data_IF_839049257457
#
_entry.id   IF_839049257457
#
_cell.length_a   1.000
_cell.length_b   1.000
_cell.length_c   1.000
_cell.angle_alpha   90.00
_cell.angle_beta   90.00
_cell.angle_gamma   90.00
#
_symmetry.space_group_name_H-M   'P 1'
#
loop_
_entity.id
_entity.type
_entity.pdbx_description
1 polymer ?
#
# COMPACT_ATOMS: atom_id res chain seq x y z
N UNK A 1 3.55 1.00 -13.02
CA UNK A 1 3.04 1.71 -12.33
C UNK A 1 2.55 1.40 -10.23
N UNK A 2 2.30 0.41 -10.17
CA UNK A 2 2.16 0.03 -9.13
C UNK A 2 3.82 0.00 -8.27
N UNK A 3 4.50 -0.76 -9.18
CA UNK A 3 5.91 -0.62 -7.91
C UNK A 3 6.39 1.18 -8.12
N UNK A 4 5.86 1.99 -8.91
CA UNK A 4 6.19 3.28 -9.18
C UNK A 4 5.74 4.17 -7.77
N UNK A 5 3.95 3.95 -7.34
CA UNK A 5 3.65 4.64 -6.66
C UNK A 5 4.32 3.87 -5.04
N UNK A 6 4.20 2.59 -5.00
CA UNK A 6 4.99 2.14 -3.73
C UNK A 6 6.67 2.40 -3.55
N UNK A 7 7.18 2.72 -4.57
CA UNK A 7 8.44 3.14 -4.35
C UNK A 7 8.30 4.89 -3.69
N UNK A 8 7.73 5.60 -4.45
CA UNK A 8 7.37 6.74 -4.02
C UNK A 8 6.44 6.90 -3.00
N UNK A 9 6.45 6.46 -2.17
CA UNK A 9 5.21 5.81 -0.61
C UNK A 9 6.46 5.93 0.25
N UNK A 10 7.47 4.90 -0.27
CA UNK A 10 8.59 4.49 0.62
C UNK A 10 9.60 5.87 0.44
N UNK A 11 10.05 6.22 -0.77
CA UNK A 11 10.78 7.67 -0.30
C UNK A 11 10.60 8.35 0.21
N UNK A 12 9.21 8.85 -0.21
CA UNK A 12 8.92 10.26 0.29
C UNK A 12 7.74 10.24 1.61
N UNK A 13 7.49 8.98 2.03
CA UNK A 13 7.00 9.25 3.35
C UNK A 13 5.34 9.39 3.23
N UNK A 14 4.95 9.00 2.21
CA UNK A 14 3.08 9.70 1.87
C UNK A 14 2.47 7.98 2.13
N UNK A 15 1.06 8.69 2.06
CA UNK A 15 0.22 7.36 2.15
C UNK A 15 -0.55 6.92 1.05
N UNK A 16 -0.47 5.99 0.13
CA UNK A 16 -1.15 5.55 -0.90
C UNK A 16 -2.04 4.45 -0.36
N UNK A 17 -2.88 4.10 -1.77
CA UNK A 17 -3.88 3.50 -1.87
C UNK A 17 -4.21 2.28 -2.42
N UNK A 18 -3.81 0.70 -2.47
CA UNK A 18 -3.76 -0.25 -2.70
C UNK A 18 -5.24 -0.72 -3.09
N UNK A 19 -4.80 -1.43 -3.72
CA UNK A 19 -6.32 -2.75 -4.01
C UNK A 19 -5.59 -3.88 -3.87
N UNK A 20 -5.82 -4.56 -2.63
CA UNK A 20 -4.89 -5.97 -2.39
C UNK A 20 -6.57 -7.25 -2.13
N UNK A 21 -5.62 -8.21 -2.56
CA UNK A 21 -6.41 -9.33 -2.76
C UNK A 21 -5.96 -10.77 -2.32
N UNK A 22 -6.60 -11.04 -0.88
CA UNK A 22 -6.31 -12.08 0.06
C UNK A 22 -7.08 -13.54 0.44
N UNK A 23 -6.78 -14.15 -0.36
CA UNK A 23 -7.75 -15.18 -1.14
C UNK A 23 -8.84 -15.00 -2.08
N UNK A 24 -9.92 -14.88 -1.91
CA UNK A 24 -11.06 -14.84 -2.44
C UNK A 24 -11.15 -13.37 -2.77
N UNK A 25 -11.13 -12.23 -1.17
CA UNK A 25 -11.79 -11.11 -1.04
C UNK A 25 -10.62 -9.79 -1.17
N UNK A 26 -11.52 -8.91 -1.82
CA UNK A 26 -10.55 -7.95 -2.60
C UNK A 26 -10.76 -6.70 -1.35
N UNK A 27 -9.86 -6.47 -0.93
CA UNK A 27 -10.00 -4.69 0.20
C UNK A 27 -9.07 -3.79 -0.79
N UNK A 28 -9.66 -2.60 -0.32
CA UNK A 28 -9.12 -1.10 -0.56
C UNK A 28 -8.34 -0.81 1.51
N UNK A 29 -7.33 -1.09 1.09
CA UNK A 29 -6.28 -0.39 1.99
C UNK A 29 -5.32 1.22 1.43
N UNK A 30 -5.43 1.56 2.86
CA UNK A 30 -4.68 2.79 2.62
C UNK A 30 -2.61 2.79 3.71
N UNK A 31 -2.07 2.38 3.06
CA UNK A 31 -0.97 1.97 3.82
C UNK A 31 0.57 2.81 3.74
N UNK A 32 1.32 3.21 4.07
CA UNK A 32 2.66 3.71 4.25
C UNK A 32 3.53 2.87 4.29
N UNK A 33 4.49 2.79 2.64
CA UNK A 33 5.63 1.93 2.43
C UNK A 33 6.42 2.21 3.84
N UNK A 34 7.24 0.91 4.20
CA UNK A 34 8.14 1.03 4.79
C UNK A 34 9.64 0.15 4.63
N UNK A 35 8.86 -0.79 3.86
CA UNK A 35 10.06 -1.50 3.35
C UNK A 35 9.98 -2.40 2.25
N UNK A 36 10.23 -1.85 1.06
CA UNK A 36 10.41 -3.07 -0.28
C UNK A 36 11.18 -4.04 -0.54
N UNK A 37 10.81 -5.13 -0.26
CA UNK A 37 11.50 -7.00 -1.06
C UNK A 37 11.18 -7.11 -1.92
N UNK A 38 11.62 -8.74 -2.71
CA UNK A 38 11.36 -8.96 -3.99
C UNK A 38 9.82 -9.35 -3.78
N UNK A 39 9.21 -10.42 -3.32
CA UNK A 39 8.17 -10.39 -3.26
C UNK A 39 7.04 -9.87 -2.07
N UNK A 40 7.41 -8.93 -1.42
CA UNK A 40 6.58 -8.54 -0.22
C UNK A 40 6.85 -7.26 -0.20
N UNK A 41 6.08 -6.44 0.66
CA UNK A 41 5.97 -4.86 0.66
C UNK A 41 5.72 -5.03 2.36
N UNK A 42 7.00 -4.15 3.22
CA UNK A 42 6.68 -3.98 4.61
C UNK A 42 5.84 -2.74 4.49
N UNK A 43 4.64 -2.38 5.34
CA UNK A 43 3.96 -1.54 5.32
C UNK A 43 2.74 -0.68 6.58
N UNK A 44 3.06 0.19 6.80
CA UNK A 44 2.11 0.57 7.81
C UNK A 44 0.54 0.72 7.65
N UNK A 45 -0.16 -0.20 7.75
CA UNK A 45 -1.41 -0.34 7.17
C UNK A 45 -2.73 0.56 8.19
N UNK A 46 -3.06 1.80 7.66
CA UNK A 46 -4.06 2.55 8.19
C UNK A 46 -5.43 2.05 8.82
N UNK A 47 -5.83 0.86 8.26
CA UNK A 47 -6.87 0.16 8.12
C UNK A 47 -6.92 -0.81 9.68
N UNK A 48 -5.86 -1.28 9.93
CA UNK A 48 -5.17 -1.92 11.12
C UNK A 48 -4.50 -1.26 11.76
N UNK A 49 -4.16 -0.15 11.65
CA UNK A 49 -3.28 1.06 12.54
C UNK A 49 -1.95 0.21 13.11
N UNK A 50 -1.94 -1.44 12.29
CA UNK A 50 -0.45 -2.07 12.13
C UNK A 50 0.54 -1.97 11.24
N UNK A 51 1.45 -2.44 11.46
CA UNK A 51 2.65 -2.92 10.46
C UNK A 51 2.12 -4.24 9.44
N UNK A 52 2.18 -4.46 8.28
CA UNK A 52 1.81 -5.49 7.98
C UNK A 52 2.68 -6.09 6.99
N UNK A 53 2.49 -7.39 6.43
CA UNK A 53 3.46 -7.63 5.39
C UNK A 53 2.49 -7.70 4.50
N UNK A 54 2.61 -7.18 3.40
CA UNK A 54 1.70 -7.95 1.67
C UNK A 54 2.68 -8.30 0.52
N UNK A 55 2.02 -9.36 0.22
CA UNK A 55 2.64 -10.21 -0.91
C UNK A 55 2.58 -9.04 -2.86
N UNK A 56 3.29 -8.56 -2.77
CA UNK A 56 3.50 -7.67 -4.18
C UNK A 56 2.56 -8.68 -4.87
N UNK A 57 2.63 -9.58 -5.23
CA UNK A 57 1.76 -10.27 -6.21
C UNK A 57 0.51 -10.30 -6.16
N UNK A 58 -0.34 -10.26 -5.15
CA UNK A 58 -1.26 -9.77 -4.51
C UNK A 58 -1.96 -8.33 -4.51
N UNK A 59 -1.25 -7.47 -4.94
CA UNK A 59 -1.34 -6.10 -4.95
C UNK A 59 -2.26 -6.09 -6.13
N UNK A 60 -3.26 -5.57 -6.70
CA UNK A 60 -4.04 -5.88 -7.82
C UNK A 60 -3.87 -4.01 -8.14
N UNK A 61 -3.63 -3.06 -7.48
CA UNK A 61 -3.61 -1.56 -7.96
C UNK A 61 -2.90 -1.10 -7.10
N UNK A 62 -2.64 0.39 -7.30
CA UNK A 62 -2.15 1.27 -6.00
C UNK A 62 -1.96 2.10 -7.24
N UNK A 63 -2.45 3.40 -6.21
CA UNK A 63 -2.84 5.09 -6.41
C UNK A 63 -2.51 5.84 -5.26
N UNK A 64 -1.98 6.96 -5.86
CA UNK A 64 -1.87 8.00 -4.40
C UNK A 64 -3.06 8.32 -3.91
N UNK A 65 -2.87 8.54 -2.38
CA UNK A 65 -4.03 8.71 -1.96
C UNK A 65 -4.59 10.47 -2.15
N UNK A 66 -6.35 10.41 -2.02
CA UNK A 66 -6.40 11.89 -2.73
C UNK A 66 -6.97 12.36 -1.13
N UNK A 67 -7.25 11.55 0.46
CA UNK A 67 -8.25 12.03 1.07
C UNK A 67 -7.96 13.11 1.73
N UNK A 68 -7.03 13.70 1.53
CA UNK A 68 -6.36 14.65 2.15
C UNK A 68 -6.87 15.60 1.61
N UNK A 69 -6.91 16.19 0.45
CA UNK A 69 -7.52 16.85 0.13
C UNK A 69 -8.74 17.64 1.15
N UNK A 70 -9.00 17.37 1.57
CA UNK A 70 -10.23 17.66 2.18
C UNK A 70 -9.74 18.29 2.86
N UNK A 71 -9.05 18.27 2.71
CA UNK A 71 -9.10 18.76 3.77
C UNK A 71 -8.82 19.62 4.07
#
# INVERSE_FOLDING_TARGET
MIDYVLKFSLEQGIIVTIIYLKGSVITKRNIQALEIGDNTIKAYCYLRQQNRIFKRDNILSASFCKSRANV
#
